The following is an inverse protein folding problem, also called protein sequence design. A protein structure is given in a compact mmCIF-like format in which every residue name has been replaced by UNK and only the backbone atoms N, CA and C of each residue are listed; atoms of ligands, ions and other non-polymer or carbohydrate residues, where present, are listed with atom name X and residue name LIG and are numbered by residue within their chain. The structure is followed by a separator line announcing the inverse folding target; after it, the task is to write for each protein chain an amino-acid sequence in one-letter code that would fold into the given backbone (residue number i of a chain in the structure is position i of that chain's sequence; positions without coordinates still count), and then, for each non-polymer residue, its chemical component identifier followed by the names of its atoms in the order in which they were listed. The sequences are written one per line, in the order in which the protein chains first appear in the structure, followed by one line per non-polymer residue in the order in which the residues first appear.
data_IF_148119171003
#
_entry.id   IF_148119171003
#
_cell.length_a   1.000
_cell.length_b   1.000
_cell.length_c   1.000
_cell.angle_alpha   90.00
_cell.angle_beta   90.00
_cell.angle_gamma   90.00
#
_symmetry.space_group_name_H-M   'P 1'
#
loop_
_entity.id
_entity.type
_entity.pdbx_description
1 polymer ?
#
# COMPACT_ATOMS: atom_id res chain seq x y z
N UNK A 1 32.86 -17.01 21.00
CA UNK A 1 32.18 -16.62 19.84
C UNK A 1 30.93 -16.41 20.62
N UNK A 2 30.32 -15.13 21.05
CA UNK A 2 29.21 -14.94 21.95
C UNK A 2 28.12 -15.79 21.30
N UNK A 3 27.47 -16.33 21.86
CA UNK A 3 26.09 -17.15 21.51
C UNK A 3 24.98 -15.16 20.56
N UNK A 4 24.73 -14.41 21.59
CA UNK A 4 24.28 -13.37 20.85
C UNK A 4 24.71 -12.79 19.45
N UNK A 5 26.00 -12.88 19.53
CA UNK A 5 26.70 -12.75 17.89
C UNK A 5 26.65 -13.34 16.78
N UNK A 6 26.26 -14.85 17.22
CA UNK A 6 26.35 -16.11 16.36
C UNK A 6 24.77 -16.09 15.87
N UNK A 7 23.63 -15.85 16.90
CA UNK A 7 21.86 -15.54 16.56
C UNK A 7 21.79 -14.10 15.99
N UNK A 8 22.43 -12.65 15.93
CA UNK A 8 22.52 -11.86 15.14
C UNK A 8 23.04 -12.65 13.72
N UNK A 9 23.75 -12.81 13.77
CA UNK A 9 24.99 -13.15 12.24
C UNK A 9 24.11 -14.04 11.50
N UNK A 10 23.23 -15.34 12.38
CA UNK A 10 22.73 -16.37 11.83
C UNK A 10 21.21 -15.46 11.27
N UNK A 11 20.30 -14.81 12.10
CA UNK A 11 18.84 -13.66 11.67
C UNK A 11 19.84 -13.09 10.66
N UNK A 12 20.34 -11.98 10.59
CA UNK A 12 21.12 -11.75 8.73
C UNK A 12 21.38 -12.42 7.68
N UNK A 13 22.12 -13.66 7.95
CA UNK A 13 22.42 -14.18 7.16
C UNK A 13 21.26 -15.18 6.67
N UNK A 14 20.44 -15.55 7.48
CA UNK A 14 19.10 -15.68 7.15
C UNK A 14 17.97 -15.23 6.04
N UNK A 15 18.26 -13.51 6.70
CA UNK A 15 17.37 -12.71 5.96
C UNK A 15 18.25 -12.50 4.60
N UNK A 16 19.64 -12.60 4.56
CA UNK A 16 20.65 -12.49 3.28
C UNK A 16 19.62 -13.48 2.01
N UNK A 17 20.07 -14.58 2.91
CA UNK A 17 19.67 -15.92 1.75
C UNK A 17 18.10 -15.84 1.33
N UNK A 18 17.43 -15.32 2.19
CA UNK A 18 16.13 -15.14 1.66
C UNK A 18 15.92 -14.08 0.41
N UNK A 19 16.75 -13.20 0.28
CA UNK A 19 16.89 -11.95 -0.61
C UNK A 19 16.17 -10.94 0.25
N UNK A 20 15.55 -10.87 1.46
CA UNK A 20 15.25 -9.95 2.32
C UNK A 20 16.31 -8.96 2.87
N UNK A 21 17.20 -9.05 2.43
CA UNK A 21 17.93 -7.67 2.63
C UNK A 21 19.05 -7.58 0.85
N UNK A 22 18.21 -6.88 0.23
CA UNK A 22 19.38 -5.99 -0.75
C UNK A 22 20.09 -5.07 -0.27
N UNK A 23 21.58 -5.41 -0.78
CA UNK A 23 22.54 -4.52 -0.08
C UNK A 23 23.47 -5.21 1.34
N UNK A 24 23.75 -6.33 1.46
CA UNK A 24 24.89 -6.92 2.47
C UNK A 24 25.98 -5.69 2.96
N UNK A 25 25.99 -4.63 2.51
CA UNK A 25 26.92 -4.26 2.45
C UNK A 25 26.94 -2.71 3.52
N UNK A 26 25.91 -2.39 3.89
CA UNK A 26 25.23 -1.17 4.50
C UNK A 26 25.03 -1.42 5.75
N UNK A 27 24.44 -2.39 6.21
CA UNK A 27 23.67 -3.03 7.39
C UNK A 27 24.96 -3.94 8.34
N UNK A 28 25.50 -4.67 7.51
CA UNK A 28 26.58 -5.40 8.18
C UNK A 28 28.18 -4.03 8.52
N UNK A 29 28.16 -3.50 8.18
CA UNK A 29 29.15 -2.33 8.21
C UNK A 29 28.97 -1.48 9.11
N UNK A 30 27.62 -1.52 9.33
CA UNK A 30 27.10 0.09 10.19
C UNK A 30 26.90 -0.79 11.67
N UNK A 31 26.64 -2.24 11.82
CA UNK A 31 26.70 -3.04 13.38
C UNK A 31 28.51 -3.24 13.05
N UNK A 32 29.27 -2.33 14.13
CA UNK A 32 30.52 -2.12 14.25
C UNK A 32 31.08 -3.62 15.10
N UNK A 33 30.89 -4.93 14.07
CA UNK A 33 31.68 -5.72 14.94
C UNK A 33 33.00 -5.84 14.74
N UNK A 34 33.58 -5.19 14.16
CA UNK A 34 35.30 -5.25 14.60
C UNK A 34 36.06 -3.69 14.81
N UNK A 35 36.06 -3.84 16.24
CA UNK A 35 37.69 -2.93 16.91
C UNK A 35 36.99 -1.63 18.10
N UNK A 36 37.59 -1.51 18.67
CA UNK A 36 38.09 -0.69 19.44
C UNK A 36 36.46 -0.46 20.53
N UNK A 37 37.07 -0.59 21.74
CA UNK A 37 35.93 -0.43 22.88
C UNK A 37 35.50 0.76 22.94
N UNK A 38 33.81 0.99 23.45
CA UNK A 38 33.33 2.08 24.56
C UNK A 38 31.91 1.78 24.22
N UNK A 39 31.08 1.31 23.27
CA UNK A 39 29.94 1.32 23.52
C UNK A 39 29.82 -0.08 23.29
N UNK A 40 29.59 -1.01 24.02
CA UNK A 40 28.89 -2.17 24.76
C UNK A 40 27.60 -2.14 24.45
N UNK A 41 26.85 -2.49 23.59
CA UNK A 41 24.91 -2.41 23.43
C UNK A 41 24.75 -3.02 24.69
N UNK A 42 23.55 -2.26 25.43
CA UNK A 42 23.12 -3.08 26.88
C UNK A 42 21.99 -4.00 26.14
N UNK A 43 22.09 -4.66 26.72
CA UNK A 43 21.39 -6.18 26.69
C UNK A 43 19.66 -5.87 26.20
N UNK A 44 19.47 -5.02 27.16
CA UNK A 44 17.88 -3.97 26.18
C UNK A 44 17.91 -3.08 25.11
N UNK A 45 19.44 -2.84 24.78
CA UNK A 45 19.20 -2.10 23.23
C UNK A 45 19.30 -3.17 21.85
N UNK A 46 20.11 -4.38 23.00
CA UNK A 46 19.96 -5.60 21.81
C UNK A 46 19.22 -6.56 21.19
N UNK A 47 18.13 -6.62 22.48
CA UNK A 47 16.48 -6.80 22.23
C UNK A 47 16.18 -5.73 21.68
N UNK A 48 15.76 -4.67 20.92
CA UNK A 48 15.26 -3.86 20.90
C UNK A 48 15.71 -4.15 19.24
N UNK A 49 17.08 -3.88 18.69
CA UNK A 49 17.88 -4.20 17.32
C UNK A 49 16.98 -5.34 17.08
N UNK A 50 17.18 -6.71 18.01
CA UNK A 50 16.65 -7.81 17.27
C UNK A 50 15.30 -7.57 17.06
N UNK A 51 14.03 -7.38 18.26
CA UNK A 51 12.68 -6.82 17.70
C UNK A 51 12.59 -6.48 16.59
N UNK A 52 13.18 -5.14 16.20
CA UNK A 52 12.82 -4.24 15.01
C UNK A 52 13.41 -5.17 13.98
N UNK A 53 14.19 -5.31 14.05
CA UNK A 53 14.87 -6.54 12.63
C UNK A 53 14.14 -7.56 12.54
N UNK A 54 13.34 -8.26 13.65
CA UNK A 54 12.26 -9.38 13.16
C UNK A 54 11.29 -8.91 12.82
N UNK A 55 10.43 -7.73 13.03
CA UNK A 55 9.34 -7.20 12.67
C UNK A 55 9.57 -6.37 11.25
N UNK A 56 11.00 -5.72 10.70
CA UNK A 56 10.91 -5.54 9.52
C UNK A 56 11.23 -6.87 8.61
N UNK A 57 11.78 -8.18 8.80
CA UNK A 57 11.93 -9.30 7.82
C UNK A 57 10.36 -9.30 7.63
N UNK A 58 9.46 -9.57 9.18
CA UNK A 58 7.86 -10.36 8.71
C UNK A 58 7.04 -9.16 7.75
N UNK A 59 7.23 -7.90 7.90
CA UNK A 59 7.00 -6.96 7.16
C UNK A 59 7.37 -6.91 5.63
N UNK A 60 8.91 -7.29 5.44
CA UNK A 60 9.29 -7.53 3.59
C UNK A 60 8.76 -9.02 3.40
N UNK A 61 8.46 -10.17 4.50
CA UNK A 61 7.80 -11.22 3.96
C UNK A 61 6.33 -10.82 3.40
N UNK A 62 5.73 -10.22 4.17
CA UNK A 62 4.32 -10.05 4.15
C UNK A 62 4.35 -9.04 2.83
N UNK A 63 4.87 -8.26 2.64
CA UNK A 63 4.84 -7.32 1.32
C UNK A 63 4.95 -8.21 0.46
N UNK A 64 6.35 -9.06 0.46
CA UNK A 64 6.36 -9.81 -1.08
C UNK A 64 5.55 -10.97 -1.24
N UNK A 65 4.43 -11.64 0.00
CA UNK A 65 3.15 -12.70 -0.14
C UNK A 65 2.22 -11.65 -1.16
N UNK A 66 1.94 -10.50 -0.45
CA UNK A 66 0.88 -9.54 -0.93
C UNK A 66 1.24 -9.54 -2.65
N UNK A 67 2.36 -9.31 -2.56
CA UNK A 67 2.30 -9.14 -4.54
C UNK A 67 2.71 -10.34 -5.54
N UNK A 68 2.44 -11.69 -4.49
CA UNK A 68 2.34 -12.89 -5.68
C UNK A 68 0.94 -13.32 -4.97
N UNK A 69 0.34 -12.24 -4.24
CA UNK A 69 -1.51 -13.13 -4.64
C UNK A 69 -2.22 -11.87 -4.39
N UNK A 70 -2.41 -11.64 -5.57
CA UNK A 70 -3.54 -10.49 -5.58
C UNK A 70 -4.71 -10.01 -4.75
N UNK A 71 -5.12 -11.01 -4.40
CA UNK A 71 -6.06 -11.14 -3.62
C UNK A 71 -6.01 -10.63 -1.98
N UNK A 72 -4.69 -10.84 -1.65
CA UNK A 72 -3.88 -9.64 -0.54
C UNK A 72 -4.15 -7.91 -0.68
N UNK A 73 -4.19 -7.73 -1.85
CA UNK A 73 -4.06 -6.29 -2.32
C UNK A 73 -5.22 -6.32 -2.05
N UNK A 74 -5.41 -4.77 -1.43
CA UNK A 74 -6.74 -3.82 -0.97
C UNK A 74 -6.85 -3.00 -2.17
N UNK A 75 -5.97 -2.22 -3.05
CA UNK A 75 -6.42 -1.43 -3.97
C UNK A 75 -4.97 -1.64 -4.95
N UNK A 76 -5.17 -0.70 -6.28
CA UNK A 76 -4.36 -0.87 -7.11
C UNK A 76 -3.24 0.39 -6.87
N UNK A 77 -3.36 1.35 -5.72
CA UNK A 77 -2.55 2.10 -5.30
C UNK A 77 -1.48 1.60 -4.64
N UNK A 78 -1.79 0.45 -3.24
CA UNK A 78 -1.58 -0.49 -2.48
C UNK A 78 -0.23 -1.01 -3.28
N UNK A 79 -0.75 -1.78 -4.52
CA UNK A 79 -0.03 -2.50 -5.79
C UNK A 79 1.41 -1.84 -5.62
N UNK A 80 1.22 -0.83 -6.46
CA UNK A 80 2.20 0.16 -6.91
C UNK A 80 2.96 0.42 -6.19
N UNK A 81 2.57 0.72 -4.88
CA UNK A 81 3.46 0.88 -4.00
C UNK A 81 4.29 0.27 -3.49
N UNK A 82 4.05 -0.73 -3.22
CA UNK A 82 4.57 -2.10 -2.46
C UNK A 82 5.29 -2.75 -3.79
N UNK A 83 5.35 -2.39 -4.95
CA UNK A 83 5.99 -2.36 -6.41
C UNK A 83 7.57 -1.64 -6.14
N UNK A 84 6.64 -0.89 -5.67
CA UNK A 84 8.01 0.61 -6.04
C UNK A 84 8.71 0.50 -4.96
N UNK A 85 8.45 -0.29 -3.93
CA UNK A 85 9.19 -0.38 -2.66
C UNK A 85 10.28 -1.70 -2.83
N UNK A 86 9.39 -2.67 -3.70
CA UNK A 86 10.28 -3.39 -3.77
C UNK A 86 11.22 -3.76 -4.98
N UNK A 87 11.25 -2.65 -6.02
CA UNK A 87 12.26 -2.65 -6.73
C UNK A 87 12.71 -1.27 -6.79
N UNK A 88 12.70 -0.41 -5.39
CA UNK A 88 13.44 0.57 -5.45
C UNK A 88 13.40 2.12 -6.39
N UNK A 89 12.01 1.62 -6.84
CA UNK A 89 11.67 2.94 -7.94
C UNK A 89 11.15 4.09 -7.68
N UNK A 90 11.74 5.25 -7.54
CA UNK A 90 11.27 6.47 -7.34
C UNK A 90 10.08 7.31 -8.39
N UNK A 91 9.33 7.65 -7.45
CA UNK A 91 7.57 8.21 -7.93
C UNK A 91 7.90 8.22 -9.45
N UNK A 92 9.31 9.63 -10.05
CA UNK A 92 9.43 10.01 -11.38
C UNK A 92 9.59 9.02 -12.75
N UNK A 93 10.36 8.08 -11.73
CA UNK A 93 10.43 6.83 -12.28
C UNK A 93 9.76 5.67 -12.98
N UNK A 94 8.95 5.76 -11.84
CA UNK A 94 8.09 4.89 -11.70
C UNK A 94 6.86 5.92 -12.46
N UNK A 95 5.87 6.90 -13.06
CA UNK A 95 5.08 7.51 -13.68
C UNK A 95 5.70 7.31 -15.14
N UNK A 96 6.73 7.39 -15.65
CA UNK A 96 7.33 7.12 -16.67
C UNK A 96 7.01 5.58 -17.19
N UNK A 97 7.41 4.64 -16.05
CA UNK A 97 7.36 2.98 -16.82
C UNK A 97 5.67 2.83 -16.91
N UNK A 98 4.66 3.44 -16.14
CA UNK A 98 3.19 3.14 -16.31
C UNK A 98 2.47 4.15 -17.09
N UNK A 99 3.36 4.47 -17.75
CA UNK A 99 3.12 5.96 -18.98
C UNK A 99 2.08 6.80 -18.60
N UNK A 100 2.11 7.32 -17.52
CA UNK A 100 1.07 8.36 -16.81
C UNK A 100 1.67 9.66 -16.19
N UNK A 101 1.45 10.81 -16.01
CA UNK A 101 2.01 11.66 -15.45
C UNK A 101 2.62 11.82 -13.98
N UNK A 102 2.57 12.43 -13.23
CA UNK A 102 2.89 12.27 -11.96
C UNK A 102 1.75 12.54 -11.09
N UNK A 103 0.70 13.81 -11.57
CA UNK A 103 -0.75 13.78 -10.82
C UNK A 103 -1.41 12.44 -11.10
N UNK A 104 -1.29 12.20 -12.40
CA UNK A 104 -2.17 10.43 -12.71
C UNK A 104 -1.86 9.34 -11.44
N UNK A 105 -0.36 9.19 -11.45
CA UNK A 105 -0.06 8.86 -10.34
C UNK A 105 -0.04 8.29 -9.22
N UNK A 106 -0.11 10.05 -8.55
CA UNK A 106 -0.61 10.53 -7.41
C UNK A 106 -1.98 10.14 -6.71
N UNK A 107 -2.84 9.96 -8.12
CA UNK A 107 -4.61 9.57 -8.12
C UNK A 107 -4.74 8.35 -7.95
N UNK A 108 -3.34 6.97 -8.29
CA UNK A 108 -3.73 5.70 -8.23
C UNK A 108 -2.79 5.46 -7.26
N UNK A 109 -1.88 5.84 -6.34
CA UNK A 109 -1.45 5.81 -5.09
C UNK A 109 -2.46 6.20 -4.23
N UNK A 110 -3.24 7.63 -4.37
CA UNK A 110 -3.44 7.95 -2.72
C UNK A 110 -5.02 7.22 -2.72
N UNK A 111 -5.82 7.12 -3.73
CA UNK A 111 -7.17 6.18 -3.52
C UNK A 111 -7.83 7.63 -3.12
N UNK A 112 -7.55 8.69 -3.33
CA UNK A 112 -8.58 10.37 -2.69
C UNK A 112 -9.19 10.30 -4.01
N UNK A 113 -8.62 10.29 -5.40
CA UNK A 113 -9.98 10.79 -6.02
C UNK A 113 -10.12 9.52 -6.67
N UNK A 114 -11.18 10.07 -8.03
CA UNK A 114 -11.55 8.73 -8.98
C UNK A 114 -10.71 8.72 -9.97
N UNK A 115 -10.08 7.75 -9.88
CA UNK A 115 -8.80 7.20 -11.13
C UNK A 115 -10.05 6.98 -12.84
N UNK A 116 -10.90 6.69 -12.81
CA UNK A 116 -12.06 7.41 -13.67
C UNK A 116 -11.77 7.95 -15.33
N UNK A 117 -11.18 9.71 -14.40
CA UNK A 117 -10.53 10.38 -14.81
C UNK A 117 -8.98 9.86 -15.71
N UNK A 118 -8.90 9.08 -15.75
CA UNK A 118 -7.60 8.71 -16.59
C UNK A 118 -7.78 7.58 -17.66
N UNK A 119 -7.14 7.88 -18.57
CA UNK A 119 -7.40 7.63 -20.17
C UNK A 119 -7.12 5.83 -19.86
N UNK A 120 -7.97 5.78 -20.70
CA UNK A 120 -8.20 4.21 -20.30
C UNK A 120 -7.07 3.32 -21.35
N UNK A 121 -6.45 3.90 -22.29
CA UNK A 121 -4.96 3.77 -22.76
C UNK A 121 -4.05 3.55 -22.22
N UNK A 122 -3.71 5.02 -21.82
CA UNK A 122 -2.87 4.95 -19.90
C UNK A 122 -2.96 3.99 -19.07
N UNK A 123 -4.34 3.71 -18.32
CA UNK A 123 -4.59 3.10 -17.32
C UNK A 123 -4.54 0.98 -18.02
N UNK A 124 -4.64 0.91 -19.37
CA UNK A 124 -4.33 -0.26 -19.76
C UNK A 124 -2.93 -0.74 -19.27
N UNK A 125 -1.96 0.34 -20.07
CA UNK A 125 -0.21 0.83 -20.04
C UNK A 125 -0.17 0.11 -18.53
N UNK A 126 -0.52 0.93 -17.65
CA UNK A 126 0.14 0.56 -16.61
C UNK A 126 -0.36 -0.53 -15.75
N UNK A 127 -1.70 -1.20 -16.11
CA UNK A 127 -1.87 -2.27 -15.82
C UNK A 127 -1.11 -3.83 -16.43
N UNK A 128 -1.06 -3.30 -17.75
CA UNK A 128 -0.15 -4.40 -18.67
C UNK A 128 1.31 -4.14 -18.22
N UNK A 129 2.10 -3.77 -17.73
CA UNK A 129 3.29 -3.22 -17.08
C UNK A 129 3.38 -4.42 -16.08
N UNK A 130 2.68 -4.10 -15.26
CA UNK A 130 2.27 -5.10 -13.53
C UNK A 130 2.33 -6.52 -14.14
N UNK A 131 1.81 -7.33 -15.82
CA UNK A 131 1.63 -8.30 -16.52
C UNK A 131 0.45 -9.02 -15.61
N UNK A 132 -0.45 -8.18 -15.16
CA UNK A 132 -1.80 -8.31 -14.56
C UNK A 132 -2.41 -9.20 -15.77
N UNK A 133 -3.18 -10.52 -15.58
CA UNK A 133 -4.80 -10.87 -16.20
C UNK A 133 -6.00 -9.84 -16.31
N UNK A 134 -6.41 -9.68 -17.37
CA UNK A 134 -7.80 -8.73 -17.20
C UNK A 134 -8.38 -8.73 -16.00
N UNK A 135 -8.52 -9.95 -15.59
CA UNK A 135 -9.84 -10.66 -14.28
C UNK A 135 -9.41 -10.23 -13.08
N UNK A 136 -7.89 -9.85 -13.15
CA UNK A 136 -6.98 -9.22 -12.26
C UNK A 136 -7.10 -7.76 -11.35
N UNK A 137 -7.05 -6.63 -13.11
CA UNK A 137 -7.29 -6.00 -13.21
C UNK A 137 -8.39 -5.46 -12.73
N UNK A 138 -8.80 -6.09 -13.40
CA UNK A 138 -10.47 -5.85 -12.71
C UNK A 138 -10.97 -5.88 -11.25
N UNK A 139 -10.24 -6.83 -11.03
CA UNK A 139 -11.22 -7.15 -9.68
C UNK A 139 -10.08 -5.69 -8.57
N UNK A 140 -8.51 -5.15 -9.35
CA UNK A 140 -8.39 -4.55 -8.34
C UNK A 140 -8.93 -3.15 -8.53
N UNK A 141 -9.39 -2.53 -9.85
CA UNK A 141 -10.00 -1.78 -9.92
C UNK A 141 -11.44 -1.36 -9.45
N UNK A 142 -11.85 -2.74 -9.19
CA UNK A 142 -13.15 -2.08 -8.26
C UNK A 142 -13.32 -1.97 -6.93
N UNK A 143 -11.57 -2.72 -6.66
CA UNK A 143 -11.56 -2.45 -4.66
C UNK A 143 -10.84 -1.24 -5.03
N UNK A 144 -9.95 -0.14 -5.60
CA UNK A 144 -9.63 0.83 -5.22
C UNK A 144 -11.09 1.82 -5.87
N UNK A 145 -11.75 2.18 -6.82
CA UNK A 145 -12.93 2.04 -7.06
C UNK A 145 -14.03 2.47 -5.00
N UNK A 146 -13.98 1.44 -4.83
CA UNK A 146 -15.11 1.18 -3.80
C UNK A 146 -13.92 1.70 -2.26
N UNK A 147 -12.90 1.72 -2.73
CA UNK A 147 -11.98 2.34 -1.59
C UNK A 147 -11.90 4.22 -1.60
N UNK A 148 -11.85 4.43 -2.99
CA UNK A 148 -11.86 5.87 -3.09
C UNK A 148 -13.48 6.59 -2.53
N UNK A 149 -14.00 5.88 -3.18
CA UNK A 149 -15.88 6.40 -2.46
C UNK A 149 -16.03 6.30 -1.11
N UNK A 150 -15.53 5.46 -0.65
CA UNK A 150 -15.35 5.06 0.80
C UNK A 150 -14.72 6.22 1.62
N UNK A 151 -13.63 6.74 1.04
CA UNK A 151 -12.69 7.31 2.03
C UNK A 151 -12.87 9.17 1.29
N UNK A 152 -13.62 9.33 0.63
CA UNK A 152 -14.13 10.33 0.05
C UNK A 152 -15.57 11.25 0.95
N UNK A 153 -16.20 9.39 1.57
CA UNK A 153 -17.76 9.84 2.26
C UNK A 153 -17.13 9.81 3.59
N UNK A 154 -16.09 8.99 4.07
CA UNK A 154 -15.60 9.09 5.07
C UNK A 154 -15.23 10.87 5.91
N UNK A 155 -14.14 11.60 4.70
CA UNK A 155 -13.78 12.48 5.05
C UNK A 155 -14.59 13.50 4.97
N UNK A 156 -15.76 13.23 4.56
CA UNK A 156 -17.22 14.58 3.91
C UNK A 156 -18.11 14.34 5.69
N UNK A 157 -17.75 12.67 5.84
CA UNK A 157 -18.52 12.52 7.48
C UNK A 157 -17.52 13.41 8.35
N UNK A 158 -16.08 13.38 8.33
CA UNK A 158 -15.12 13.98 9.40
C UNK A 158 -15.28 15.52 9.42
N UNK A 159 -15.18 16.09 7.87
CA UNK A 159 -15.22 17.49 8.49
C UNK A 159 -16.77 18.06 8.60
N UNK A 160 -17.46 17.71 8.64
CA UNK A 160 -19.12 17.89 8.88
C UNK A 160 -19.06 17.78 10.88
N UNK A 161 -18.43 17.52 11.27
CA UNK A 161 -17.90 17.29 12.54
C UNK A 161 -17.22 18.28 13.04
N UNK A 162 -15.81 18.70 12.56
CA UNK A 162 -14.90 19.42 13.12
C UNK A 162 -15.28 20.89 12.68
N UNK A 163 -16.38 20.82 11.93
CA UNK A 163 -17.42 22.23 12.10
C UNK A 163 -18.08 22.29 12.98
N UNK A 164 -18.43 21.84 14.08
CA UNK A 164 -19.97 22.00 14.93
C UNK A 164 -18.96 22.24 16.28
N UNK A 165 -19.92 22.88 17.30
CA UNK A 165 -19.00 24.04 18.56
C UNK A 165 -18.77 22.77 19.32
N UNK A 166 -17.82 22.65 20.41
CA UNK A 166 -17.61 21.40 21.04
C UNK A 166 -18.47 21.19 22.15
N UNK A 167 -19.51 22.16 22.75
CA UNK A 167 -20.52 21.34 23.34
C UNK A 167 -21.09 20.05 22.20
N UNK A 168 -21.64 20.44 21.47
CA UNK A 168 -21.97 19.40 20.43
C UNK A 168 -21.25 17.72 19.28
N UNK A 169 -19.97 18.02 20.01
CA UNK A 169 -19.09 16.91 19.30
C UNK A 169 -19.20 15.86 19.73
N UNK A 170 -19.84 15.03 20.96
CA UNK A 170 -19.89 13.80 21.06
C UNK A 170 -21.54 13.02 20.50
N UNK A 171 -22.37 13.74 20.35
CA UNK A 171 -23.81 13.63 19.45
C UNK A 171 -23.08 13.66 17.77
N UNK A 172 -22.13 14.51 17.37
CA UNK A 172 -21.90 14.30 16.00
C UNK A 172 -20.95 13.16 15.78
N UNK A 173 -20.32 12.77 16.68
CA UNK A 173 -19.39 11.87 16.43
C UNK A 173 -20.19 10.57 16.53
N UNK A 174 -21.20 10.21 17.39
CA UNK A 174 -21.84 9.03 17.25
C UNK A 174 -22.64 8.98 15.77
N UNK A 175 -23.33 10.34 15.27
CA UNK A 175 -24.15 10.42 14.19
C UNK A 175 -23.41 10.21 13.11
N UNK A 176 -21.82 10.78 12.75
CA UNK A 176 -20.99 10.09 11.92
C UNK A 176 -20.78 8.63 11.97
N UNK A 177 -20.20 8.08 12.72
CA UNK A 177 -19.68 6.53 13.22
C UNK A 177 -21.21 6.11 12.76
N UNK A 178 -22.20 6.38 13.23
CA UNK A 178 -23.96 5.65 13.03
C UNK A 178 -23.73 5.66 11.28
N UNK A 179 -23.45 6.62 10.85
CA UNK A 179 -23.62 7.14 9.10
C UNK A 179 -22.62 5.96 8.20
N UNK A 180 -21.27 6.29 8.54
CA UNK A 180 -20.58 5.14 8.11
C UNK A 180 -20.83 3.80 8.44
N UNK A 181 -21.15 3.42 9.66
CA UNK A 181 -22.07 2.04 10.02
C UNK A 181 -22.93 1.71 9.26
N UNK A 182 -23.41 2.82 9.05
CA UNK A 182 -24.97 2.83 7.73
C UNK A 182 -24.52 1.99 6.45
N UNK A 183 -23.49 3.13 6.32
CA UNK A 183 -22.80 3.16 4.59
C UNK A 183 -22.56 1.65 4.46
N UNK A 184 -21.60 1.46 5.52
CA UNK A 184 -20.56 0.49 5.50
C UNK A 184 -21.58 -1.24 5.38
N UNK A 185 -22.70 -1.02 6.41
CA UNK A 185 -23.76 -2.14 6.46
C UNK A 185 -25.14 -2.28 5.34
N UNK A 186 -25.04 -1.38 4.41
CA UNK A 186 -25.78 -1.30 3.19
C UNK A 186 -25.13 -1.95 2.01
N UNK A 187 -24.98 -3.38 2.12
CA UNK A 187 -24.39 -3.94 0.92
C UNK A 187 -25.02 -3.71 -0.22
N UNK A 188 -25.74 -2.80 -0.56
CA UNK A 188 -26.77 -2.22 -1.62
C UNK A 188 -27.31 -0.64 -1.64
N UNK A 189 -26.58 0.06 -1.54
CA UNK A 189 -26.76 1.56 -2.03
C UNK A 189 -25.40 2.23 -2.31
N UNK A 190 -24.39 1.25 -3.35
CA UNK A 190 -23.75 2.51 -4.29
C UNK A 190 -24.82 2.82 -5.55
N UNK A 191 -24.93 3.97 -4.92
CA UNK A 191 -25.65 5.15 -5.83
C UNK A 191 -25.75 5.04 -7.07
N UNK A 192 -27.11 4.56 -7.95
CA UNK A 192 -26.91 3.57 -9.10
C UNK A 192 -25.69 4.43 -10.22
N UNK A 193 -25.90 5.55 -10.88
CA UNK A 193 -24.88 6.13 -11.20
C UNK A 193 -23.59 5.99 -11.13
N UNK A 194 -23.31 6.20 -9.54
CA UNK A 194 -21.38 5.55 -9.25
C UNK A 194 -21.23 4.21 -10.01
N UNK A 195 -22.35 3.22 -9.63
CA UNK A 195 -21.61 1.58 -10.33
C UNK A 195 -21.94 1.59 -11.80
N UNK A 196 -22.90 2.36 -12.31
CA UNK A 196 -22.96 2.84 -13.58
C UNK A 196 -21.51 2.94 -14.50
N UNK A 197 -21.36 4.37 -13.78
CA UNK A 197 -20.12 5.05 -14.34
C UNK A 197 -18.94 4.01 -14.25
N UNK A 198 -18.44 3.23 -13.20
CA UNK A 198 -17.45 2.01 -12.96
C UNK A 198 -17.87 1.08 -14.10
N UNK A 199 -19.05 0.67 -14.66
CA UNK A 199 -19.34 -0.59 -15.21
C UNK A 199 -19.07 0.08 -16.74
N UNK A 200 -19.00 1.45 -17.05
CA UNK A 200 -18.86 1.79 -17.95
C UNK A 200 -17.30 1.69 -18.79
N UNK A 201 -16.73 2.10 -17.56
CA UNK A 201 -15.10 2.07 -17.42
C UNK A 201 -14.91 0.64 -17.71
N UNK A 202 -15.21 -0.26 -16.66
CA UNK A 202 -14.39 -1.57 -17.16
C UNK A 202 -15.18 -2.03 -18.62
N UNK A 203 -16.01 -1.52 -18.88
CA UNK A 203 -16.47 -2.15 -20.59
C UNK A 203 -15.65 -1.68 -21.63
N UNK A 204 -15.19 -0.29 -21.13
CA UNK A 204 -14.27 0.55 -22.08
C UNK A 204 -12.78 0.01 -21.80
N UNK A 205 -12.60 -0.76 -20.50
CA UNK A 205 -11.45 -1.17 -20.90
C UNK A 205 -10.94 -2.35 -21.20
N UNK A 206 -12.09 -3.07 -21.19
CA UNK A 206 -12.33 -4.73 -21.44
C UNK A 206 -12.28 -4.77 -23.03
N UNK A 207 -12.77 -3.92 -24.20
CA UNK A 207 -12.89 -3.64 -25.17
C UNK A 207 -11.36 -3.22 -25.71
N UNK A 208 -10.80 -2.52 -25.01
CA UNK A 208 -9.27 -2.30 -25.42
C UNK A 208 -8.35 -2.95 -24.63
N UNK A 209 -8.43 -3.91 -23.89
CA UNK A 209 -7.52 -5.11 -23.41
C UNK A 209 -7.03 -5.94 -24.32
N UNK A 210 -7.74 -6.28 -25.13
CA UNK A 210 -8.15 -7.62 -26.18
C UNK A 210 -7.76 -6.73 -27.89
N UNK A 211 -7.56 -5.40 -27.71
CA UNK A 211 -6.75 -4.90 -29.02
C UNK A 211 -5.09 -4.80 -28.58
#
# INVERSE_FOLDING_TARGET
MNRLKKYIRDILNNALLAGELKDSDKLINTIPFNNNASHTLSDTETENIIKKLQEHQKEVKTRRQKLKNINLIRSLGEYVQLWQEENEVIDQEMAQKLGVNFDELNIIKRNLQSFISIDIERMIKALKFFKFKFGEARALIEKTYFLSNIQLSSKNALSRYDIKKPSNHGKSMRSAVEELLSKANQKKSFTDGKQEELQSYLRKLEKYWEK
#
